data_IF_968891706733
#
_entry.id   IF_968891706733
#
_cell.length_a   1.000
_cell.length_b   1.000
_cell.length_c   1.000
_cell.angle_alpha   90.00
_cell.angle_beta   90.00
_cell.angle_gamma   90.00
#
_symmetry.space_group_name_H-M   'P 1'
#
loop_
_entity.id
_entity.type
_entity.pdbx_description
1 polymer ?
#
# COMPACT_ATOMS: atom_id res chain seq x y z
N UNK A 1 0.97 -7.82 -21.70
CA UNK A 1 0.29 -8.75 -21.67
C UNK A 1 -1.04 -8.74 -21.35
N UNK A 2 -2.20 -9.09 -22.00
CA UNK A 2 -3.56 -8.98 -21.99
C UNK A 2 -4.22 -9.67 -20.68
N UNK A 3 -4.81 -9.04 -19.66
CA UNK A 3 -6.12 -9.93 -18.68
C UNK A 3 -6.95 -10.12 -19.45
N UNK A 4 -7.42 -10.93 -19.60
CA UNK A 4 -8.28 -11.59 -20.95
C UNK A 4 -9.56 -11.81 -20.25
N UNK A 5 -10.07 -10.66 -19.17
CA UNK A 5 -11.58 -11.12 -18.83
C UNK A 5 -12.33 -9.30 -19.30
N UNK A 6 -13.36 -9.79 -18.97
CA UNK A 6 -14.28 -8.42 -19.10
C UNK A 6 -14.56 -7.88 -17.56
N UNK A 7 -13.66 -6.90 -17.40
CA UNK A 7 -14.17 -5.75 -16.19
C UNK A 7 -14.28 -4.36 -16.67
N UNK A 8 -14.46 -3.40 -15.29
CA UNK A 8 -14.77 -2.40 -15.19
C UNK A 8 -13.63 -1.83 -13.42
N UNK A 9 -13.10 -1.24 -14.07
CA UNK A 9 -12.32 -0.73 -13.19
C UNK A 9 -12.66 0.94 -12.71
N UNK A 10 -12.72 1.35 -11.33
CA UNK A 10 -13.53 2.62 -10.97
C UNK A 10 -12.12 3.50 -10.14
N UNK A 11 -11.84 4.24 -9.94
CA UNK A 11 -10.67 4.66 -9.00
C UNK A 11 -11.62 6.06 -8.89
N UNK A 12 -11.82 6.18 -7.32
CA UNK A 12 -12.29 7.60 -7.26
C UNK A 12 -11.73 8.36 -5.71
N UNK A 13 -11.11 9.29 -5.94
CA UNK A 13 -10.17 10.55 -5.09
C UNK A 13 -10.82 11.19 -4.87
N UNK A 14 -11.42 11.34 -3.37
CA UNK A 14 -12.25 12.59 -2.45
C UNK A 14 -10.67 13.06 -1.73
N UNK A 15 -10.92 14.33 -2.15
CA UNK A 15 -9.76 15.63 -1.55
C UNK A 15 -10.78 16.00 -0.11
N UNK A 16 -10.25 16.09 1.08
CA UNK A 16 -11.23 17.10 2.31
C UNK A 16 -9.85 17.44 3.04
N UNK A 17 -10.34 18.13 3.98
CA UNK A 17 -9.71 19.15 4.54
C UNK A 17 -8.53 18.45 5.47
N UNK A 18 -7.36 18.20 5.16
CA UNK A 18 -6.43 17.76 5.90
C UNK A 18 -6.80 15.90 5.80
N UNK A 19 -7.57 15.71 4.76
CA UNK A 19 -7.47 14.39 4.19
C UNK A 19 -7.22 13.82 2.67
N UNK A 20 -7.05 13.16 2.27
CA UNK A 20 -7.01 12.00 1.08
C UNK A 20 -7.57 10.53 1.01
N UNK A 21 -8.36 10.40 0.48
CA UNK A 21 -9.03 9.13 -0.20
C UNK A 21 -9.14 8.56 -1.23
N UNK A 22 -8.32 7.17 -1.13
CA UNK A 22 -8.47 6.75 -2.76
C UNK A 22 -9.13 5.63 -2.49
N UNK A 23 -9.93 5.29 -3.60
CA UNK A 23 -11.19 3.91 -3.45
C UNK A 23 -10.99 3.20 -5.10
N UNK A 24 -10.90 1.92 -5.18
CA UNK A 24 -10.89 1.18 -6.38
C UNK A 24 -11.81 0.60 -6.34
N UNK A 25 -12.74 0.33 -7.27
CA UNK A 25 -13.72 -0.56 -7.50
C UNK A 25 -13.67 -1.65 -8.65
N UNK A 26 -13.77 -2.49 -8.39
CA UNK A 26 -13.65 -3.42 -9.41
C UNK A 26 -14.69 -4.31 -9.93
N UNK A 27 -15.35 -4.31 -10.46
CA UNK A 27 -16.36 -4.78 -11.38
C UNK A 27 -16.49 -5.64 -12.37
N UNK A 28 -16.54 -7.15 -11.95
CA UNK A 28 -17.01 -8.22 -13.48
C UNK A 28 -18.12 -7.84 -14.47
N UNK A 29 -17.49 -7.56 -15.37
CA UNK A 29 -18.83 -7.24 -16.30
C UNK A 29 -19.16 -8.43 -17.08
N UNK A 30 -18.69 -9.63 -16.67
CA UNK A 30 -19.19 -10.78 -18.22
C UNK A 30 -19.86 -11.47 -18.54
N UNK A 31 -20.54 -12.44 -19.13
CA UNK A 31 -21.67 -13.20 -18.89
C UNK A 31 -21.52 -14.04 -18.11
N UNK A 32 -22.27 -15.02 -17.66
CA UNK A 32 -22.74 -15.91 -16.93
C UNK A 32 -21.59 -17.03 -17.60
N UNK A 33 -21.10 -17.53 -19.02
CA UNK A 33 -20.43 -18.25 -20.18
C UNK A 33 -18.73 -17.42 -19.55
N UNK A 34 -18.63 -16.69 -19.54
CA UNK A 34 -17.27 -15.86 -19.17
C UNK A 34 -16.42 -16.46 -17.62
N UNK A 35 -17.35 -16.71 -17.01
CA UNK A 35 -17.20 -17.56 -15.47
C UNK A 35 -16.61 -16.60 -14.29
N UNK A 36 -16.19 -16.94 -13.33
CA UNK A 36 -15.24 -16.00 -12.41
C UNK A 36 -13.96 -15.98 -12.51
N UNK A 37 -13.25 -14.96 -11.91
CA UNK A 37 -12.01 -14.87 -12.25
C UNK A 37 -11.38 -14.14 -10.77
N UNK A 38 -9.79 -14.08 -10.97
CA UNK A 38 -9.21 -13.66 -10.06
C UNK A 38 -8.21 -12.83 -9.60
N UNK A 39 -7.97 -11.80 -8.76
CA UNK A 39 -7.16 -10.58 -8.65
C UNK A 39 -6.91 -10.10 -7.85
N UNK A 40 -5.57 -9.70 -7.82
CA UNK A 40 -4.71 -9.04 -6.46
C UNK A 40 -4.82 -7.66 -7.17
N UNK A 41 -4.53 -6.94 -5.86
CA UNK A 41 -4.49 -5.26 -6.18
C UNK A 41 -3.38 -4.75 -4.92
N UNK A 42 -2.70 -3.54 -5.37
CA UNK A 42 -2.44 -2.73 -4.32
C UNK A 42 -2.85 -1.23 -4.63
N UNK A 43 -2.84 -0.35 -3.88
CA UNK A 43 -3.15 0.79 -3.69
C UNK A 43 -1.89 1.63 -3.25
N UNK A 44 -1.01 1.95 -4.97
CA UNK A 44 0.95 1.96 -5.32
C UNK A 44 0.90 3.31 -4.31
N UNK A 45 0.93 3.72 -3.07
CA UNK A 45 0.93 5.03 -2.56
C UNK A 45 2.15 5.52 -2.67
N UNK A 46 2.73 6.54 -2.92
CA UNK A 46 3.97 7.35 -2.63
C UNK A 46 3.77 8.41 -1.63
N UNK A 47 4.30 8.29 -0.45
CA UNK A 47 4.51 9.17 0.11
C UNK A 47 5.21 9.91 0.24
N UNK A 48 5.29 11.54 0.21
CA UNK A 48 6.74 12.63 0.55
C UNK A 48 7.24 12.52 2.06
N UNK A 49 8.10 12.34 2.12
CA UNK A 49 9.28 12.33 3.41
C UNK A 49 10.17 13.47 3.17
N UNK A 50 10.70 13.82 4.76
CA UNK A 50 11.95 14.51 4.43
C UNK A 50 13.06 14.40 4.51
N UNK A 51 13.40 12.58 5.39
CA UNK A 51 14.30 12.17 5.41
C UNK A 51 13.74 10.57 5.74
N UNK A 52 14.17 9.66 4.57
CA UNK A 52 13.40 8.24 5.03
C UNK A 52 14.42 7.63 6.24
N UNK A 53 15.24 7.96 6.48
CA UNK A 53 16.21 7.68 7.11
C UNK A 53 16.17 7.92 8.50
N UNK A 54 14.72 9.53 8.72
CA UNK A 54 14.41 9.82 10.06
C UNK A 54 13.25 9.54 10.10
N UNK A 55 12.34 8.83 9.33
CA UNK A 55 11.13 8.47 9.16
C UNK A 55 10.66 6.95 10.04
N UNK A 56 9.59 7.37 10.82
CA UNK A 56 9.09 5.99 11.74
C UNK A 56 7.91 5.69 11.26
N UNK A 57 7.42 4.60 10.89
CA UNK A 57 6.07 4.13 10.67
C UNK A 57 5.42 3.04 11.99
N UNK A 58 5.01 3.42 12.64
CA UNK A 58 3.84 3.18 13.55
C UNK A 58 2.95 2.34 13.35
N UNK A 59 1.85 1.55 13.82
CA UNK A 59 0.75 0.68 14.18
C UNK A 59 0.70 -0.78 13.26
N UNK A 60 2.38 -1.14 13.18
CA UNK A 60 2.44 -2.07 12.40
C UNK A 60 2.90 -3.29 13.30
N UNK A 61 3.21 -2.88 14.78
CA UNK A 61 3.81 -4.13 15.81
C UNK A 61 2.55 -4.84 15.93
N UNK A 62 3.36 -6.38 15.98
CA UNK A 62 2.64 -7.70 16.31
C UNK A 62 1.98 -8.38 14.79
N UNK A 63 2.07 -7.19 13.83
CA UNK A 63 1.55 -8.01 12.27
C UNK A 63 2.25 -8.70 11.89
N UNK A 64 2.15 -9.84 11.59
CA UNK A 64 2.56 -10.74 10.62
C UNK A 64 3.46 -9.86 9.54
N UNK A 65 4.74 -10.88 9.00
CA UNK A 65 5.74 -10.42 7.82
C UNK A 65 6.09 -10.85 7.14
N UNK A 66 6.15 -10.39 5.62
CA UNK A 66 7.00 -11.15 4.98
C UNK A 66 8.21 -10.07 4.79
N UNK A 67 9.06 -10.52 4.56
CA UNK A 67 10.72 -9.40 4.14
C UNK A 67 10.50 -9.96 2.96
N UNK A 68 10.60 -9.29 1.55
CA UNK A 68 10.65 -10.04 0.07
C UNK A 68 12.14 -9.52 -0.14
N UNK A 69 12.90 -9.22 0.47
CA UNK A 69 14.39 -9.10 -0.22
C UNK A 69 15.14 -10.21 0.69
N UNK A 70 14.53 -10.63 1.77
CA UNK A 70 15.33 -12.19 2.43
C UNK A 70 14.64 -13.33 2.10
N UNK A 71 13.52 -13.01 1.96
CA UNK A 71 12.20 -14.26 1.92
C UNK A 71 11.78 -14.72 3.26
N UNK A 72 11.93 -14.04 4.09
CA UNK A 72 11.77 -14.24 5.66
C UNK A 72 10.46 -14.31 6.00
N UNK A 73 9.71 -14.68 6.79
CA UNK A 73 8.20 -14.39 7.09
C UNK A 73 8.62 -14.36 9.14
N UNK A 74 7.80 -13.52 9.57
CA UNK A 74 8.00 -13.12 10.61
C UNK A 74 6.54 -12.37 11.63
N UNK A 75 6.96 -11.76 12.62
CA UNK A 75 6.16 -10.77 13.21
C UNK A 75 6.86 -9.51 13.12
N UNK A 76 6.18 -8.15 13.04
CA UNK A 76 7.06 -6.87 13.48
C UNK A 76 6.92 -6.70 14.65
N UNK A 77 8.55 -5.81 15.00
CA UNK A 77 8.54 -5.38 16.48
C UNK A 77 8.83 -3.90 16.72
N UNK A 78 8.16 -3.34 17.35
CA UNK A 78 8.25 -1.95 17.65
C UNK A 78 7.84 -1.34 16.09
N UNK A 79 8.21 0.25 16.08
CA UNK A 79 7.67 0.90 15.00
C UNK A 79 8.55 0.62 13.55
N UNK A 80 8.45 0.41 12.27
CA UNK A 80 9.26 0.40 11.55
C UNK A 80 10.28 1.77 11.06
N UNK A 81 11.50 1.16 11.03
CA UNK A 81 12.68 2.17 10.50
C UNK A 81 13.44 1.91 9.23
N UNK A 82 14.04 2.34 8.37
CA UNK A 82 14.43 2.53 7.44
C UNK A 82 15.96 2.83 7.31
N UNK A 83 16.80 2.09 7.04
CA UNK A 83 18.00 1.82 7.07
C UNK A 83 18.78 1.23 5.16
N UNK A 84 17.63 1.02 4.80
CA UNK A 84 18.57 1.16 3.32
C UNK A 84 17.33 0.58 2.72
N UNK A 85 17.50 -0.22 1.50
CA UNK A 85 16.32 -0.94 0.61
C UNK A 85 15.29 -1.76 1.60
N UNK A 86 14.19 -1.50 1.55
CA UNK A 86 13.21 -1.98 2.25
C UNK A 86 11.86 -2.62 1.68
N UNK A 87 11.22 -3.68 2.04
CA UNK A 87 10.49 -4.63 0.89
C UNK A 87 9.87 -5.50 1.56
N UNK A 88 8.26 -4.66 2.23
CA UNK A 88 8.08 -6.08 3.19
C UNK A 88 6.34 -6.17 3.28
N UNK A 89 5.60 -6.91 3.00
CA UNK A 89 4.27 -7.32 3.07
C UNK A 89 4.02 -7.70 4.39
N UNK A 90 2.93 -6.58 5.33
CA UNK A 90 2.39 -6.76 6.45
C UNK A 90 0.79 -7.58 6.43
N UNK A 91 0.28 -8.34 7.15
CA UNK A 91 -1.07 -8.36 7.62
C UNK A 91 -1.54 -6.62 8.01
N UNK A 92 -2.85 -6.63 7.09
CA UNK A 92 -3.43 -5.30 7.43
C UNK A 92 -3.36 -5.47 9.51
N UNK A 93 -2.78 -4.17 9.55
CA UNK A 93 -3.05 -3.36 11.41
C UNK A 93 -4.03 -3.48 11.84
N UNK A 94 -4.77 -3.82 12.85
CA UNK A 94 -5.76 -3.96 13.52
C UNK A 94 -6.39 -2.14 13.49
N UNK A 95 -5.73 -1.36 13.65
CA UNK A 95 -5.50 0.36 13.74
C UNK A 95 -5.16 1.02 12.70
N UNK A 96 -5.55 2.15 12.54
CA UNK A 96 -4.33 3.10 11.89
C UNK A 96 -2.50 2.82 11.81
N UNK A 97 -2.03 3.09 10.77
CA UNK A 97 -0.67 3.00 10.90
C UNK A 97 -0.15 4.36 10.74
N UNK A 98 0.23 5.30 11.40
CA UNK A 98 1.05 6.46 11.60
C UNK A 98 2.28 6.51 10.89
N UNK A 99 3.05 7.84 10.31
CA UNK A 99 3.86 7.98 9.93
C UNK A 99 4.31 9.35 10.55
N UNK A 100 5.38 9.37 11.36
CA UNK A 100 6.33 10.76 11.38
C UNK A 100 7.86 10.15 10.87
N UNK A 101 7.78 12.38 10.24
CA UNK A 101 9.19 12.47 9.56
C UNK A 101 10.08 13.73 10.41
N UNK A 102 9.40 13.89 11.24
CA UNK A 102 9.94 15.08 11.88
C UNK A 102 8.57 16.25 12.19
N UNK A 103 8.66 17.07 10.99
CA UNK A 103 7.86 17.46 11.27
C UNK A 103 6.18 17.26 10.20
N UNK A 104 5.99 16.36 9.70
CA UNK A 104 4.68 15.61 9.23
C UNK A 104 4.52 14.75 9.85
N UNK A 105 3.33 14.49 10.46
CA UNK A 105 2.51 13.56 10.84
C UNK A 105 1.33 12.89 9.95
N UNK A 106 1.55 12.00 9.35
CA UNK A 106 -0.07 11.06 8.92
C UNK A 106 -0.53 9.97 9.46
N UNK A 107 -1.65 10.00 9.43
CA UNK A 107 -2.36 8.72 9.85
C UNK A 107 -2.57 8.10 8.29
N UNK A 108 -2.24 6.42 8.48
CA UNK A 108 -2.98 6.09 6.83
C UNK A 108 -3.41 5.23 7.89
N UNK A 109 -5.07 4.68 6.49
CA UNK A 109 -6.07 3.87 6.82
C UNK A 109 -6.34 2.85 5.55
N UNK A 110 -6.72 1.97 5.86
CA UNK A 110 -7.30 1.16 4.79
C UNK A 110 -8.69 0.22 5.11
N UNK A 111 -9.18 -0.01 3.85
CA UNK A 111 -10.07 -0.85 4.28
C UNK A 111 -10.47 -2.51 4.66
N UNK A 112 -10.87 -3.00 5.22
CA UNK A 112 -11.07 -4.23 5.72
C UNK A 112 -10.48 -4.96 4.51
N UNK A 113 -11.13 -4.77 3.17
CA UNK A 113 -10.99 -5.90 2.04
C UNK A 113 -9.75 -5.77 1.32
N UNK A 114 -8.71 -4.54 2.13
CA UNK A 114 -7.81 -5.06 1.22
C UNK A 114 -6.38 -4.96 2.49
N UNK A 115 -6.58 -6.65 2.52
CA UNK A 115 -5.97 -7.50 4.11
C UNK A 115 -4.44 -6.99 4.23
N UNK A 116 -3.62 -6.65 3.60
CA UNK A 116 -2.13 -5.95 3.59
C UNK A 116 -1.82 -5.08 3.39
N UNK A 117 -0.57 -4.63 3.99
CA UNK A 117 -0.03 -3.76 4.17
C UNK A 117 1.43 -3.62 3.12
N UNK A 118 1.84 -3.00 1.98
CA UNK A 118 3.32 -3.21 1.68
C UNK A 118 3.69 -1.98 2.06
N UNK A 119 5.17 -2.31 2.84
CA UNK A 119 5.66 -0.59 3.06
C UNK A 119 7.44 -0.93 1.90
N UNK A 120 7.55 0.21 0.75
CA UNK A 120 8.84 0.05 0.37
C UNK A 120 9.32 1.14 0.33
N UNK A 121 10.73 1.27 0.34
CA UNK A 121 12.15 2.02 -0.39
C UNK A 121 12.62 1.59 -0.98
N UNK A 122 13.12 1.69 -2.38
CA UNK A 122 14.10 1.08 -3.11
C UNK A 122 15.49 1.05 -2.43
N UNK A 123 15.73 1.94 -1.36
CA UNK A 123 17.33 2.31 -1.03
C UNK A 123 18.29 2.96 -2.51
N UNK A 124 19.55 3.27 -2.21
CA UNK A 124 19.86 3.57 -2.62
C UNK A 124 20.27 2.81 -3.96
N UNK A 125 21.21 1.70 -3.96
CA UNK A 125 21.36 0.50 -5.28
C UNK A 125 20.55 0.96 -6.37
N UNK A 126 19.03 0.44 -5.74
CA UNK A 126 17.99 0.12 -6.44
C UNK A 126 17.79 1.74 -7.10
N UNK A 127 17.36 2.63 -6.63
CA UNK A 127 16.94 3.98 -6.68
C UNK A 127 17.62 3.94 -8.31
N UNK A 128 19.06 4.30 -8.03
CA UNK A 128 19.93 4.58 -9.08
C UNK A 128 19.79 3.58 -10.78
N UNK A 129 18.89 2.63 -10.72
CA UNK A 129 18.60 1.99 -11.37
C UNK A 129 17.49 2.07 -11.95
N UNK A 130 16.20 2.73 -11.14
CA UNK A 130 14.68 3.37 -11.61
C UNK A 130 14.79 4.35 -12.77
N UNK A 131 14.40 4.33 -13.72
CA UNK A 131 14.41 4.84 -14.85
C UNK A 131 13.38 6.68 -14.22
N UNK A 132 12.54 6.57 -13.47
CA UNK A 132 11.68 7.12 -13.17
C UNK A 132 11.53 8.04 -11.76
N UNK A 133 12.43 8.28 -10.76
CA UNK A 133 12.93 8.18 -9.66
C UNK A 133 14.78 9.05 -9.80
N UNK A 134 14.99 10.07 -9.54
CA UNK A 134 16.11 10.65 -9.56
C UNK A 134 17.05 9.54 -8.83
N UNK A 135 18.16 9.79 -8.66
CA UNK A 135 19.51 8.73 -8.22
C UNK A 135 19.46 8.53 -6.62
N UNK A 136 18.84 9.99 -6.14
CA UNK A 136 18.62 10.03 -4.37
C UNK A 136 17.42 10.05 -4.30
N UNK A 137 16.02 10.13 -5.10
CA UNK A 137 14.87 10.43 -4.63
C UNK A 137 14.39 9.35 -3.79
N UNK A 138 14.89 8.10 -3.75
CA UNK A 138 14.61 7.09 -2.36
C UNK A 138 15.00 8.07 -0.97
N UNK A 139 15.43 8.80 -1.09
CA UNK A 139 15.57 9.57 0.47
C UNK A 139 14.11 10.35 1.02
N UNK A 140 13.70 10.83 0.06
CA UNK A 140 12.50 11.62 0.45
C UNK A 140 11.07 10.77 -0.47
N UNK A 141 11.08 9.88 -0.19
CA UNK A 141 9.99 8.87 -0.40
C UNK A 141 10.07 7.57 0.73
N UNK A 142 8.55 7.09 0.51
CA UNK A 142 8.24 5.82 1.02
C UNK A 142 6.76 5.81 0.85
N UNK A 143 6.77 4.05 0.34
CA UNK A 143 5.37 4.24 -0.12
C UNK A 143 5.14 2.75 1.03
N UNK A 144 3.37 3.33 1.30
CA UNK A 144 2.68 2.10 2.51
C UNK A 144 1.63 2.27 1.02
N UNK A 145 1.14 0.89 0.95
CA UNK A 145 0.18 0.45 0.03
C UNK A 145 -0.70 -0.27 0.90
N UNK A 146 -1.87 0.45 0.68
CA UNK A 146 -3.14 -0.60 1.22
C UNK A 146 -3.26 -1.68 0.38
N UNK A 147 -2.96 -3.16 0.41
CA UNK A 147 -3.02 -4.32 -0.84
C UNK A 147 -3.92 -5.67 -0.62
N UNK A 148 -3.75 -6.06 -1.05
CA UNK A 148 -4.52 -7.40 -1.26
C UNK A 148 -3.81 -8.17 -2.06
N UNK A 149 -2.56 -9.33 -1.28
CA UNK A 149 -1.62 -9.69 -1.61
C UNK A 149 -1.78 -11.62 -2.09
N UNK A 150 -2.26 -12.13 -0.15
CA UNK A 150 -1.90 -13.37 0.16
C UNK A 150 -3.18 -14.03 -0.36
N UNK A 151 -4.23 -13.33 -0.84
CA UNK A 151 -5.40 -14.25 -0.71
C UNK A 151 -6.27 -13.31 -1.87
N UNK A 152 -5.76 -13.67 -3.32
CA UNK A 152 -7.16 -13.07 -4.55
C UNK A 152 -8.41 -12.83 -4.60
N UNK A 153 -9.25 -11.97 -4.75
CA UNK A 153 -10.58 -11.66 -4.80
C UNK A 153 -10.81 -12.82 -6.22
N UNK A 154 -11.88 -13.68 -6.12
CA UNK A 154 -12.70 -14.16 -6.61
C UNK A 154 -14.29 -13.42 -7.25
N UNK A 155 -13.83 -12.95 -8.32
CA UNK A 155 -15.75 -12.25 -8.70
C UNK A 155 -16.08 -13.33 -9.81
N UNK A 156 -17.54 -13.45 -9.34
CA UNK A 156 -18.33 -14.31 -10.70
C UNK A 156 -19.15 -13.43 -11.29
N UNK A 157 -19.66 -13.40 -12.52
CA UNK A 157 -20.46 -12.41 -13.40
C UNK A 157 -20.89 -11.50 -12.54
N UNK A 158 -21.37 -9.97 -12.63
CA UNK A 158 -21.59 -9.19 -12.35
C UNK A 158 -21.74 -8.90 -10.61
N UNK A 159 -20.59 -9.62 -10.27
CA UNK A 159 -20.02 -9.23 -9.00
C UNK A 159 -19.15 -8.26 -8.82
N UNK A 160 -18.95 -7.09 -8.03
CA UNK A 160 -17.86 -5.97 -7.46
C UNK A 160 -17.17 -6.02 -6.55
N UNK A 161 -15.77 -5.96 -5.98
CA UNK A 161 -15.64 -5.73 -4.99
C UNK A 161 -14.98 -4.40 -4.86
N UNK A 162 -14.88 -3.29 -3.78
CA UNK A 162 -14.12 -2.30 -3.63
C UNK A 162 -13.08 -2.57 -2.30
N UNK A 163 -12.07 -1.56 -2.45
CA UNK A 163 -11.22 -1.73 -1.47
C UNK A 163 -10.76 0.49 -1.38
N UNK A 164 -10.19 0.85 -0.19
CA UNK A 164 -9.71 2.33 -0.31
C UNK A 164 -8.67 2.17 0.76
N UNK A 165 -7.82 3.23 0.33
CA UNK A 165 -7.28 3.51 1.86
C UNK A 165 -7.25 5.28 1.88
N UNK A 166 -6.96 5.69 3.27
CA UNK A 166 -7.37 7.52 3.58
C UNK A 166 -6.14 7.42 4.28
N UNK A 167 -5.65 8.37 3.84
CA UNK A 167 -4.44 9.84 4.53
C UNK A 167 -5.18 10.25 4.78
N UNK A 168 -4.76 11.22 6.41
CA UNK A 168 -5.33 12.07 6.69
C UNK A 168 -3.93 12.93 7.83
N UNK A 169 -3.83 13.79 7.71
CA UNK A 169 -2.64 14.90 8.24
C UNK A 169 -2.88 15.33 9.35
N UNK A 170 -1.98 14.53 10.68
CA UNK A 170 -1.84 14.72 12.42
C UNK A 170 -1.58 16.19 12.55
N UNK A 171 -1.97 16.69 13.39
CA UNK A 171 -1.91 17.93 13.66
C UNK A 171 -0.59 17.89 14.50
N UNK A 172 0.23 19.13 13.95
CA UNK A 172 2.04 19.03 14.24
C UNK A 172 1.79 19.22 16.13
N UNK A 173 2.67 18.23 16.75
CA UNK A 173 2.81 17.81 18.30
C UNK A 173 3.06 19.10 18.99
#
# INVERSE_FOLDING_TARGET
>A
TWWPVRFAAQLTVVLGAGSLRVQLVVHNTGNTDDGAWDFTTALHTYLRVEDVGRAQLGGLDGCARWDALADARGFQQGPVMFLGEYDRVFSAPAGAIHLHDGALGLQISQSASLSNTVVWNPGGALCARLADLPPDGYRSMLCVEAALIDRPITLTPGQQWQGWQELRVLPAP
#
